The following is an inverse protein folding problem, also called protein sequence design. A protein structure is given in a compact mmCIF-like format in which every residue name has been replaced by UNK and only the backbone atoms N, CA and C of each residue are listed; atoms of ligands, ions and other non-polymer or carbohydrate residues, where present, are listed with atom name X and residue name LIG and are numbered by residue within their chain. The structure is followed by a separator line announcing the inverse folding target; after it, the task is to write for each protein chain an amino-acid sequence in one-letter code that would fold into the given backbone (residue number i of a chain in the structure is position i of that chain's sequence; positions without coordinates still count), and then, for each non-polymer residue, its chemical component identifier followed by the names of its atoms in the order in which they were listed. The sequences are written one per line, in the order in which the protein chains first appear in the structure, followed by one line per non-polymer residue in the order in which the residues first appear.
data_IF_585748768989
#
_entry.id   IF_585748768989
#
_cell.length_a   1.000
_cell.length_b   1.000
_cell.length_c   1.000
_cell.angle_alpha   90.00
_cell.angle_beta   90.00
_cell.angle_gamma   90.00
#
_symmetry.space_group_name_H-M   'P 1'
#
loop_
_entity.id
_entity.type
_entity.pdbx_description
1 polymer ?
#
# COMPACT_ATOMS: atom_id res chain seq x y z
N UNK A 1 -35.77 -77.74 21.65
CA UNK A 1 -36.03 -78.02 20.47
C UNK A 1 -37.16 -77.20 19.69
N UNK A 2 -37.03 -75.95 19.39
CA UNK A 2 -37.38 -76.36 17.40
C UNK A 2 -38.62 -76.73 17.01
N UNK A 3 -39.69 -76.19 16.59
CA UNK A 3 -39.60 -74.68 15.74
C UNK A 3 -41.03 -73.71 15.04
N UNK A 4 -40.04 -72.51 15.06
CA UNK A 4 -39.65 -71.62 14.26
C UNK A 4 -40.87 -71.15 12.95
N UNK A 5 -41.70 -70.90 12.67
CA UNK A 5 -41.92 -70.24 11.53
C UNK A 5 -42.31 -68.09 11.51
N UNK A 6 -41.62 -67.86 10.41
CA UNK A 6 -41.72 -66.58 9.96
C UNK A 6 -42.90 -66.03 9.73
N UNK A 7 -42.92 -64.55 9.88
CA UNK A 7 -43.31 -63.71 8.49
C UNK A 7 -42.46 -62.14 8.99
N UNK A 8 -41.42 -62.17 7.89
CA UNK A 8 -41.88 -61.33 6.79
C UNK A 8 -41.81 -59.56 7.21
N UNK A 9 -40.89 -58.60 7.48
CA UNK A 9 -40.49 -57.31 7.91
C UNK A 9 -40.69 -56.79 6.42
N UNK A 10 -41.89 -55.98 6.03
CA UNK A 10 -41.59 -54.76 5.05
C UNK A 10 -41.52 -53.32 5.34
N UNK A 11 -40.39 -53.12 5.55
CA UNK A 11 -39.96 -51.53 5.81
C UNK A 11 -39.88 -50.99 4.55
N UNK A 12 -40.88 -50.18 4.40
CA UNK A 12 -40.24 -49.25 2.67
C UNK A 12 -39.19 -48.31 3.27
N UNK A 13 -38.11 -48.29 3.07
CA UNK A 13 -36.98 -47.26 3.41
C UNK A 13 -37.16 -46.02 2.22
N UNK A 14 -37.64 -45.10 2.35
CA UNK A 14 -37.37 -43.75 1.22
C UNK A 14 -36.22 -43.11 1.46
N UNK A 15 -35.47 -43.30 0.34
CA UNK A 15 -33.99 -42.77 0.08
C UNK A 15 -34.28 -41.43 0.03
N UNK A 16 -33.61 -40.37 0.92
CA UNK A 16 -33.82 -39.21 0.37
C UNK A 16 -32.81 -38.79 -0.75
N UNK A 17 -32.55 -38.03 -1.97
CA UNK A 17 -31.81 -37.46 -2.60
C UNK A 17 -30.51 -37.04 -1.87
N UNK A 18 -29.11 -38.24 -1.82
CA UNK A 18 -28.10 -36.84 -2.00
C UNK A 18 -27.62 -35.67 -2.50
N UNK A 19 -26.82 -34.62 -1.66
CA UNK A 19 -26.87 -33.40 -2.23
C UNK A 19 -25.37 -33.39 -3.45
N UNK A 20 -25.80 -33.33 -4.07
CA UNK A 20 -24.81 -33.43 -5.49
C UNK A 20 -23.67 -32.40 -5.15
N UNK A 21 -22.31 -32.92 -4.50
CA UNK A 21 -21.26 -31.61 -4.44
C UNK A 21 -21.04 -30.81 -6.20
N UNK A 22 -20.97 -29.75 -6.48
CA UNK A 22 -21.08 -28.71 -7.06
C UNK A 22 -19.43 -29.32 -8.29
N UNK A 23 -19.69 -30.06 -9.40
CA UNK A 23 -18.43 -30.95 -9.91
C UNK A 23 -17.66 -29.52 -10.72
N UNK A 24 -16.10 -29.45 -10.86
CA UNK A 24 -15.24 -28.86 -11.19
C UNK A 24 -15.26 -28.19 -12.46
N UNK A 25 -16.33 -28.78 -13.10
CA UNK A 25 -16.69 -27.98 -14.74
C UNK A 25 -17.50 -26.95 -14.37
N UNK A 26 -17.92 -26.71 -13.34
CA UNK A 26 -18.65 -25.77 -13.53
C UNK A 26 -18.04 -24.51 -12.91
N UNK A 27 -16.59 -23.74 -12.84
CA UNK A 27 -15.84 -22.95 -12.89
C UNK A 27 -15.08 -22.82 -14.15
N UNK A 28 -15.54 -23.26 -14.87
CA UNK A 28 -14.46 -23.42 -16.35
C UNK A 28 -15.34 -22.24 -17.54
N UNK A 29 -16.04 -21.88 -17.30
CA UNK A 29 -16.77 -20.46 -17.80
C UNK A 29 -16.71 -19.57 -17.85
N UNK A 30 -15.93 -18.59 -17.09
CA UNK A 30 -15.69 -17.20 -16.97
C UNK A 30 -14.39 -17.07 -18.26
N UNK A 31 -14.99 -16.84 -18.72
CA UNK A 31 -14.80 -15.53 -20.15
C UNK A 31 -13.27 -14.57 -19.37
N UNK A 32 -12.16 -14.60 -19.26
CA UNK A 32 -11.19 -13.78 -18.86
C UNK A 32 -11.64 -12.37 -19.46
N UNK A 33 -11.94 -11.54 -19.00
CA UNK A 33 -12.38 -9.70 -18.97
C UNK A 33 -10.40 -9.58 -19.13
N UNK A 34 -9.91 -9.69 -20.29
CA UNK A 34 -8.55 -9.20 -20.00
C UNK A 34 -8.76 -7.59 -19.94
N UNK A 35 -8.51 -7.21 -18.82
CA UNK A 35 -8.37 -5.94 -18.46
C UNK A 35 -7.77 -5.48 -19.53
N UNK A 36 -7.90 -4.06 -20.86
CA UNK A 36 -6.96 -3.62 -21.30
C UNK A 36 -6.13 -2.68 -20.46
N UNK A 37 -4.88 -2.69 -20.69
CA UNK A 37 -4.09 -1.83 -20.06
C UNK A 37 -4.25 -0.10 -20.42
N UNK A 38 -4.23 0.47 -19.43
CA UNK A 38 -4.51 1.57 -19.53
C UNK A 38 -4.04 2.41 -20.72
N UNK A 39 -4.13 2.84 -22.05
CA UNK A 39 -3.68 3.92 -23.04
C UNK A 39 -3.27 5.13 -21.95
N UNK A 40 -1.89 5.49 -21.61
CA UNK A 40 -1.31 7.01 -21.22
C UNK A 40 -1.49 7.52 -21.67
N UNK A 41 -2.14 8.46 -22.39
CA UNK A 41 -2.15 9.82 -23.66
C UNK A 41 -1.33 11.14 -23.15
N UNK A 42 -0.52 11.54 -23.87
CA UNK A 42 0.33 12.56 -23.48
C UNK A 42 -0.16 13.62 -23.88
N UNK A 43 -0.70 14.90 -23.55
CA UNK A 43 -0.81 16.51 -24.04
C UNK A 43 -0.45 16.71 -24.96
N UNK A 44 -0.50 17.25 -26.42
CA UNK A 44 0.03 17.85 -27.94
C UNK A 44 0.61 18.86 -27.46
N UNK A 45 0.00 19.94 -26.15
CA UNK A 45 1.23 21.21 -25.23
C UNK A 45 2.43 20.55 -24.71
N UNK A 46 2.33 19.51 -23.64
CA UNK A 46 3.69 19.08 -23.43
C UNK A 46 4.47 18.22 -24.01
N UNK A 47 3.89 17.42 -25.46
CA UNK A 47 4.98 17.22 -26.05
C UNK A 47 5.67 18.51 -27.07
N UNK A 48 4.54 19.19 -27.06
CA UNK A 48 5.32 20.90 -27.87
C UNK A 48 6.57 21.53 -27.27
N UNK A 49 6.20 21.22 -26.35
CA UNK A 49 6.98 22.53 -24.97
C UNK A 49 8.35 21.40 -24.44
N UNK A 50 7.87 20.02 -24.29
CA UNK A 50 9.76 19.09 -23.89
C UNK A 50 10.11 18.99 -25.51
N UNK A 51 9.52 19.34 -27.18
CA UNK A 51 10.39 18.95 -28.03
C UNK A 51 11.39 20.32 -28.23
N UNK A 52 10.92 22.37 -27.77
CA UNK A 52 12.06 22.83 -27.17
C UNK A 52 13.14 22.34 -26.88
N UNK A 53 13.55 21.23 -25.80
CA UNK A 53 14.91 21.25 -25.47
C UNK A 53 15.48 19.96 -26.15
N UNK A 54 14.97 19.63 -27.43
CA UNK A 54 15.77 18.05 -27.70
C UNK A 54 16.37 18.59 -29.36
N UNK A 55 17.03 18.01 -29.96
CA UNK A 55 17.43 18.02 -31.50
C UNK A 55 17.81 16.63 -31.71
N UNK A 56 18.02 16.06 -32.92
CA UNK A 56 18.59 14.80 -33.47
C UNK A 56 19.65 15.13 -34.79
N UNK A 57 20.58 14.61 -34.72
CA UNK A 57 21.38 15.28 -35.92
C UNK A 57 21.33 13.99 -37.21
N UNK A 58 22.03 14.22 -38.29
CA UNK A 58 21.40 13.13 -39.62
C UNK A 58 21.58 12.05 -39.13
N UNK A 59 22.26 11.67 -37.76
CA UNK A 59 22.83 10.49 -37.77
C UNK A 59 21.82 9.55 -37.21
N UNK A 60 20.74 10.36 -36.72
CA UNK A 60 19.83 9.73 -35.62
C UNK A 60 20.26 9.79 -34.18
N UNK A 61 21.33 10.88 -33.53
CA UNK A 61 21.55 10.84 -32.18
C UNK A 61 20.62 12.16 -31.77
N UNK A 62 20.31 11.65 -30.88
CA UNK A 62 19.39 12.65 -30.00
C UNK A 62 20.19 13.60 -28.64
N UNK A 63 20.31 14.67 -28.95
CA UNK A 63 20.68 15.48 -27.70
C UNK A 63 19.69 16.09 -26.98
N UNK A 64 19.95 16.26 -25.99
CA UNK A 64 19.14 17.44 -24.60
C UNK A 64 20.03 18.55 -24.56
N UNK A 65 19.34 20.02 -24.67
CA UNK A 65 19.70 20.68 -23.66
C UNK A 65 18.92 21.18 -22.28
N UNK A 66 20.65 20.99 -21.70
CA UNK A 66 19.98 20.94 -19.89
C UNK A 66 21.11 22.20 -19.95
N UNK A 67 20.47 23.39 -19.29
CA UNK A 67 21.28 24.65 -18.59
C UNK A 67 21.86 25.10 -19.43
N UNK A 68 21.72 25.57 -20.76
CA UNK A 68 22.31 26.05 -21.77
C UNK A 68 23.25 24.72 -22.29
N UNK A 69 23.65 23.56 -22.08
CA UNK A 69 24.37 22.84 -22.59
C UNK A 69 23.85 21.46 -23.45
N UNK A 70 24.65 21.03 -24.29
CA UNK A 70 24.00 20.02 -24.97
C UNK A 70 24.31 18.63 -24.34
N UNK A 71 23.44 17.53 -23.98
CA UNK A 71 24.05 16.25 -23.63
C UNK A 71 22.96 15.41 -25.08
N UNK A 72 24.12 14.40 -24.95
CA UNK A 72 23.76 13.31 -25.97
C UNK A 72 22.99 12.60 -24.86
N UNK A 73 21.94 12.47 -25.47
CA UNK A 73 20.66 11.14 -24.64
C UNK A 73 20.64 9.97 -25.14
N UNK A 74 21.38 9.66 -26.05
CA UNK A 74 21.34 8.26 -27.23
C UNK A 74 20.70 8.47 -28.90
N UNK A 75 20.98 6.70 -29.02
CA UNK A 75 20.87 7.28 -30.50
C UNK A 75 19.50 6.36 -31.09
N UNK A 76 18.49 6.43 -31.72
CA UNK A 76 17.50 5.93 -32.22
C UNK A 76 17.74 5.31 -33.78
N UNK A 77 18.63 4.08 -34.12
CA UNK A 77 19.03 3.28 -35.17
C UNK A 77 17.89 3.28 -36.15
N UNK A 78 16.11 2.82 -35.81
CA UNK A 78 15.43 2.63 -36.40
C UNK A 78 14.13 3.47 -36.47
N UNK A 79 13.92 4.15 -37.48
CA UNK A 79 12.61 5.27 -37.98
C UNK A 79 13.13 6.40 -38.49
N UNK A 80 12.27 7.55 -38.40
CA UNK A 80 12.41 9.21 -38.97
C UNK A 80 13.36 9.77 -37.48
N UNK A 81 14.47 10.61 -37.60
CA UNK A 81 14.69 11.53 -36.63
C UNK A 81 13.21 12.13 -36.05
N UNK A 82 11.75 12.48 -36.12
CA UNK A 82 10.64 13.12 -35.57
C UNK A 82 10.50 12.40 -34.53
N UNK A 83 10.06 10.65 -35.16
CA UNK A 83 9.88 9.65 -33.99
C UNK A 83 10.80 9.21 -33.22
N UNK A 84 12.08 9.41 -33.35
CA UNK A 84 13.64 9.57 -32.76
C UNK A 84 12.97 10.36 -31.29
N UNK A 85 12.86 11.82 -31.72
CA UNK A 85 12.54 12.60 -30.65
C UNK A 85 11.34 13.05 -29.60
N UNK A 86 10.56 12.17 -30.54
CA UNK A 86 8.61 11.76 -30.22
C UNK A 86 9.14 10.64 -28.82
N UNK A 87 9.94 10.04 -28.92
CA UNK A 87 9.70 8.52 -28.47
C UNK A 87 11.06 9.05 -26.93
N UNK A 88 12.11 9.81 -26.85
CA UNK A 88 12.29 9.94 -26.00
C UNK A 88 11.63 11.31 -25.22
N UNK A 89 10.93 12.12 -25.53
CA UNK A 89 9.98 13.04 -25.56
C UNK A 89 8.76 12.17 -24.14
N UNK A 90 8.18 11.51 -24.43
CA UNK A 90 7.23 10.30 -23.72
C UNK A 90 8.10 9.55 -22.72
N UNK A 91 9.46 9.00 -22.75
CA UNK A 91 10.06 9.18 -21.39
C UNK A 91 10.09 10.10 -20.33
N UNK A 92 10.49 11.38 -20.97
CA UNK A 92 10.40 12.58 -20.34
C UNK A 92 9.11 12.35 -19.28
N UNK A 93 7.64 12.36 -20.09
CA UNK A 93 6.76 12.97 -19.91
C UNK A 93 6.06 11.68 -18.49
N UNK A 94 6.54 10.71 -18.78
CA UNK A 94 6.63 9.02 -17.64
C UNK A 94 7.16 9.79 -16.62
N UNK A 95 8.48 9.99 -16.83
CA UNK A 95 8.83 10.85 -15.54
C UNK A 95 8.14 11.71 -14.60
N UNK A 96 7.75 12.95 -15.04
CA UNK A 96 6.81 13.70 -15.12
C UNK A 96 5.94 13.14 -14.51
N UNK A 97 5.24 12.34 -15.05
CA UNK A 97 3.69 11.75 -14.54
C UNK A 97 4.32 11.02 -13.15
N UNK A 98 5.28 10.08 -13.33
CA UNK A 98 5.65 9.34 -11.50
C UNK A 98 5.47 10.06 -10.56
N UNK A 99 5.96 11.01 -11.18
CA UNK A 99 6.61 12.32 -9.59
C UNK A 99 4.89 12.57 -9.23
N UNK A 100 4.10 13.13 -10.50
CA UNK A 100 3.24 14.01 -10.00
C UNK A 100 2.50 12.20 -9.58
N UNK A 101 2.12 11.08 -9.60
CA UNK A 101 1.43 9.98 -9.28
C UNK A 101 2.63 10.11 -7.64
N UNK A 102 3.42 9.70 -7.66
CA UNK A 102 4.20 10.24 -5.91
C UNK A 102 3.94 11.40 -5.20
N UNK A 103 3.39 12.91 -5.51
CA UNK A 103 3.05 13.86 -4.98
C UNK A 103 1.67 13.26 -4.44
N UNK A 104 0.58 13.00 -5.36
CA UNK A 104 -0.49 11.89 -4.63
C UNK A 104 -0.47 11.11 -3.92
N UNK A 105 0.69 10.57 -3.76
CA UNK A 105 0.75 9.06 -2.62
C UNK A 105 1.20 9.55 -1.56
N UNK A 106 1.60 10.90 -1.34
CA UNK A 106 2.05 11.65 -0.03
C UNK A 106 0.41 12.26 0.47
N UNK A 107 -0.39 12.56 -0.36
CA UNK A 107 -1.46 13.07 0.63
C UNK A 107 -2.38 12.15 1.26
N UNK A 108 -1.85 10.90 0.54
CA UNK A 108 -2.78 9.69 1.26
C UNK A 108 -2.63 9.47 2.75
N UNK A 109 -3.57 9.24 3.41
CA UNK A 109 -3.38 8.73 5.01
C UNK A 109 -2.33 7.44 5.15
N UNK A 110 -2.42 6.34 4.31
CA UNK A 110 -2.25 5.29 4.70
C UNK A 110 -0.85 4.81 4.45
N UNK A 111 0.07 5.93 3.76
CA UNK A 111 1.37 5.96 3.32
C UNK A 111 2.51 5.91 4.68
N UNK A 112 3.42 4.74 4.13
CA UNK A 112 4.32 4.47 5.01
C UNK A 112 5.69 5.36 5.19
N UNK A 113 6.50 5.46 6.16
CA UNK A 113 7.69 6.26 6.17
C UNK A 113 8.88 5.40 5.16
N UNK A 114 9.09 4.15 5.14
CA UNK A 114 9.99 3.78 4.36
C UNK A 114 9.83 3.23 2.92
N UNK A 115 8.17 3.51 2.53
CA UNK A 115 7.67 3.39 1.12
C UNK A 115 7.93 4.92 0.34
N UNK A 116 8.18 6.53 1.00
CA UNK A 116 8.36 7.33 1.31
C UNK A 116 9.69 7.38 0.24
N UNK A 117 10.70 6.88 1.41
CA UNK A 117 12.17 6.69 1.04
C UNK A 117 12.73 5.88 -0.14
N UNK A 118 12.13 4.73 0.02
CA UNK A 118 12.19 3.62 -1.30
C UNK A 118 11.72 4.45 -2.58
N UNK A 119 10.44 5.13 -3.16
CA UNK A 119 10.06 5.97 -3.88
C UNK A 119 11.26 6.58 -4.39
N UNK A 120 11.68 7.76 -3.37
CA UNK A 120 12.24 8.93 -3.29
C UNK A 120 14.01 8.61 -4.14
N UNK A 121 13.96 7.59 -3.25
CA UNK A 121 15.38 6.91 -3.95
C UNK A 121 15.53 6.29 -5.60
N UNK A 122 14.88 5.72 -5.91
CA UNK A 122 14.05 5.39 -6.91
C UNK A 122 14.13 5.96 -8.16
N UNK A 123 13.67 7.65 -7.82
CA UNK A 123 13.49 8.16 -8.58
C UNK A 123 14.29 9.42 -8.99
N UNK A 124 15.21 9.49 -7.95
CA UNK A 124 16.52 10.00 -7.62
C UNK A 124 17.63 9.54 -8.68
N UNK A 125 17.31 8.03 -8.61
CA UNK A 125 18.48 7.30 -10.04
C UNK A 125 17.79 7.43 -10.97
N UNK A 126 16.18 7.59 -11.14
CA UNK A 126 15.99 7.81 -12.38
C UNK A 126 16.29 8.97 -13.32
N UNK A 127 16.58 10.21 -11.91
CA UNK A 127 16.85 11.58 -12.75
C UNK A 127 18.23 11.91 -12.56
N UNK A 128 19.09 11.18 -12.65
CA UNK A 128 20.90 11.35 -12.38
C UNK A 128 21.31 11.79 -13.87
N UNK A 129 20.77 10.83 -14.61
CA UNK A 129 21.12 10.66 -16.14
C UNK A 129 20.29 9.89 -17.10
N UNK A 130 19.21 10.91 -17.35
CA UNK A 130 17.67 10.44 -17.83
C UNK A 130 17.84 10.07 -19.72
N UNK A 131 17.60 9.24 -19.98
CA UNK A 131 17.45 8.74 -21.21
C UNK A 131 16.22 9.79 -21.85
N UNK A 132 15.71 10.98 -21.56
CA UNK A 132 15.09 11.38 -22.51
C UNK A 132 15.07 12.90 -22.67
N UNK A 133 14.28 13.62 -22.97
CA UNK A 133 14.07 15.05 -24.07
C UNK A 133 13.07 15.23 -23.27
N UNK A 134 13.50 16.75 -22.53
CA UNK A 134 12.28 17.79 -22.06
C UNK A 134 12.82 19.15 -20.84
N UNK A 135 12.39 19.56 -20.13
CA UNK A 135 12.99 19.88 -18.88
C UNK A 135 13.92 19.23 -17.80
N UNK A 136 14.66 18.47 -17.94
CA UNK A 136 14.96 18.19 -16.94
C UNK A 136 15.17 18.75 -15.46
N UNK A 137 15.86 20.12 -15.99
CA UNK A 137 16.01 20.86 -14.57
C UNK A 137 14.43 20.89 -13.58
N UNK A 138 13.70 21.30 -14.30
CA UNK A 138 12.31 20.96 -13.53
C UNK A 138 11.98 20.05 -13.12
N UNK A 139 12.32 18.95 -13.43
CA UNK A 139 12.29 17.56 -12.91
C UNK A 139 12.99 17.33 -11.94
N UNK A 140 14.10 17.92 -12.22
CA UNK A 140 14.84 18.00 -10.30
C UNK A 140 14.79 18.62 -9.74
N UNK A 141 13.94 19.34 -10.22
CA UNK A 141 13.53 20.48 -9.13
C UNK A 141 12.32 20.09 -8.42
N UNK A 142 11.50 19.60 -9.08
CA UNK A 142 10.24 18.86 -8.36
C UNK A 142 10.34 18.20 -7.68
N UNK A 143 11.26 16.78 -8.07
CA UNK A 143 12.41 16.18 -7.30
C UNK A 143 12.44 16.10 -5.91
N UNK A 144 13.44 17.66 -6.07
CA UNK A 144 13.50 18.01 -4.58
C UNK A 144 12.64 18.56 -3.62
N UNK A 145 11.40 19.46 -4.14
CA UNK A 145 10.06 19.68 -3.66
C UNK A 145 9.79 18.51 -2.85
N UNK A 146 9.32 17.33 -3.87
CA UNK A 146 8.32 16.21 -3.04
C UNK A 146 9.63 15.37 -2.22
N UNK A 147 10.73 15.82 -2.15
CA UNK A 147 11.96 15.38 -1.23
C UNK A 147 11.69 16.14 0.26
N UNK A 148 11.22 17.11 -0.06
CA UNK A 148 10.94 18.15 1.24
C UNK A 148 9.89 17.62 2.03
N UNK A 149 8.42 17.76 1.19
CA UNK A 149 7.29 17.22 1.44
C UNK A 149 7.65 15.74 2.11
N UNK A 150 8.00 14.67 1.48
CA UNK A 150 8.02 13.45 1.77
C UNK A 150 8.98 13.19 3.10
N UNK A 151 9.85 14.76 3.41
CA UNK A 151 10.89 14.55 5.13
C UNK A 151 8.92 15.07 5.86
N UNK A 152 8.94 16.28 5.42
CA UNK A 152 7.63 17.05 6.03
C UNK A 152 6.35 15.45 6.73
N UNK A 153 6.45 14.82 5.85
CA UNK A 153 5.07 13.47 6.00
C UNK A 153 5.79 12.22 6.88
N UNK A 154 6.96 12.11 6.71
CA UNK A 154 7.62 11.10 7.71
C UNK A 154 7.39 11.47 9.17
N UNK A 155 7.90 13.00 9.61
CA UNK A 155 8.24 13.64 10.63
C UNK A 155 6.56 13.84 11.53
N UNK A 156 5.71 14.03 10.52
CA UNK A 156 4.24 13.81 10.94
C UNK A 156 3.79 12.44 11.49
N UNK A 157 4.09 11.76 10.40
CA UNK A 157 3.60 9.58 10.40
C UNK A 157 4.61 9.53 11.84
N UNK A 158 5.74 9.77 12.67
CA UNK A 158 6.21 9.45 13.55
C UNK A 158 6.15 10.57 14.79
N UNK A 159 5.31 11.41 14.78
CA UNK A 159 4.74 12.03 15.19
C UNK A 159 3.57 11.44 16.01
N UNK A 160 2.60 11.01 14.87
CA UNK A 160 1.61 10.47 14.82
C UNK A 160 1.20 9.07 15.86
N UNK A 161 2.56 8.15 15.65
CA UNK A 161 3.13 7.16 16.19
C UNK A 161 3.41 7.70 17.41
N UNK A 162 4.23 8.12 17.88
CA UNK A 162 4.45 9.14 19.09
C UNK A 162 3.39 8.77 19.93
N UNK A 163 2.57 9.67 19.60
CA UNK A 163 1.44 10.47 20.35
C UNK A 163 0.28 9.02 20.83
N UNK A 164 0.09 7.94 19.64
CA UNK A 164 -0.62 6.74 19.58
C UNK A 164 0.50 5.79 20.84
N UNK A 165 1.68 6.07 21.35
CA UNK A 165 2.30 5.28 22.07
C UNK A 165 2.59 5.50 23.43
N UNK A 166 2.07 7.42 23.85
CA UNK A 166 1.93 7.27 24.48
C UNK A 166 0.48 7.39 25.32
N UNK A 167 -0.36 7.33 24.18
CA UNK A 167 -1.35 7.45 24.52
C UNK A 167 -2.26 5.67 25.46
N UNK A 168 -1.40 4.99 24.58
CA UNK A 168 -1.65 3.09 24.84
C UNK A 168 -0.74 3.04 25.88
N UNK A 169 -0.02 3.69 26.14
CA UNK A 169 0.84 3.33 27.65
C UNK A 169 0.28 3.89 28.42
N UNK A 170 -0.62 4.89 28.51
CA UNK A 170 -1.61 5.09 29.11
C UNK A 170 -2.61 5.39 30.11
N UNK A 171 -3.41 4.50 28.90
CA UNK A 171 -4.31 3.72 28.79
C UNK A 171 -4.21 2.76 29.16
N UNK A 172 -3.17 1.27 28.97
CA UNK A 172 -3.20 0.55 29.27
C UNK A 172 -2.19 0.98 31.26
N UNK A 173 -1.94 1.64 31.45
CA UNK A 173 -1.49 2.33 32.82
C UNK A 173 -2.33 2.59 33.45
N UNK A 174 -3.61 2.78 33.34
CA UNK A 174 -5.01 3.35 33.87
C UNK A 174 -5.44 1.72 34.05
N UNK A 175 -5.67 1.02 33.10
CA UNK A 175 -6.29 -0.41 33.47
C UNK A 175 -5.84 -0.96 34.61
N UNK A 176 -4.63 -1.18 34.64
CA UNK A 176 -3.61 -1.90 35.83
C UNK A 176 -4.23 -0.82 37.60
N UNK A 177 -3.98 0.41 37.14
CA UNK A 177 -4.45 1.20 38.63
C UNK A 177 -5.91 0.85 39.29
N UNK A 178 -6.30 0.87 38.40
CA UNK A 178 -8.04 0.02 38.15
C UNK A 178 -7.92 -1.11 39.06
N UNK A 179 -7.14 -2.09 38.67
CA UNK A 179 -7.28 -3.07 38.96
C UNK A 179 -6.58 -3.24 40.46
N UNK A 180 -5.36 -2.49 40.35
CA UNK A 180 -5.01 -2.27 41.55
C UNK A 180 -5.90 -1.35 42.90
N UNK A 181 -6.25 -0.90 42.37
CA UNK A 181 -7.03 -0.31 43.32
C UNK A 181 -8.51 -0.82 44.10
N UNK A 182 -9.03 -1.69 42.91
CA UNK A 182 -9.90 -2.41 43.52
C UNK A 182 -9.53 -3.47 44.28
N UNK A 183 -8.50 -4.18 43.59
CA UNK A 183 -7.68 -5.10 44.92
C UNK A 183 -7.43 -4.21 46.27
N UNK A 184 -7.02 -3.20 46.56
CA UNK A 184 -6.59 -2.36 47.55
C UNK A 184 -7.93 -1.83 48.44
N UNK A 185 -8.88 -1.91 47.80
CA UNK A 185 -10.34 -1.58 48.33
C UNK A 185 -10.87 -3.05 49.22
N UNK A 186 -10.03 -3.70 49.59
CA UNK A 186 -10.60 -5.36 50.01
C UNK A 186 -10.81 -4.93 51.45
N UNK A 187 -11.65 -5.85 51.75
CA UNK A 187 -11.66 -6.01 53.33
C UNK A 187 -12.82 -7.10 54.01
N UNK A 188 -12.71 -7.59 54.91
CA UNK A 188 -13.18 -8.79 55.91
C UNK A 188 -14.40 -8.85 54.98
N UNK A 189 -16.08 -7.78 54.81
CA UNK A 189 -17.01 -8.17 54.14
C UNK A 189 -16.78 -8.04 52.68
N UNK A 190 -16.20 -8.38 52.09
CA UNK A 190 -15.78 -8.02 51.11
C UNK A 190 -16.77 -9.46 50.38
N UNK A 191 -17.31 -8.61 48.38
CA UNK A 191 -18.08 -9.93 47.95
C UNK A 191 -17.48 -10.05 47.10
N UNK A 192 -16.87 -11.49 47.05
CA UNK A 192 -15.58 -12.62 46.37
C UNK A 192 -16.24 -12.51 44.91
N UNK A 193 -17.84 -12.52 44.63
CA UNK A 193 -17.95 -13.31 43.34
C UNK A 193 -18.07 -11.74 42.22
N UNK A 194 -18.42 -10.43 43.08
CA UNK A 194 -18.76 -9.44 42.79
C UNK A 194 -16.95 -8.68 42.02
N UNK A 195 -16.10 -9.03 42.92
CA UNK A 195 -15.13 -8.30 42.83
C UNK A 195 -14.19 -9.00 41.68
N UNK A 196 -14.57 -10.66 41.87
CA UNK A 196 -13.60 -11.37 40.67
C UNK A 196 -14.63 -10.85 38.63
N UNK A 197 -15.83 -11.02 39.06
CA UNK A 197 -16.85 -10.39 38.08
C UNK A 197 -15.73 -9.16 37.43
N UNK A 198 -15.42 -7.91 38.51
CA UNK A 198 -14.91 -6.31 38.00
C UNK A 198 -13.86 -6.83 37.47
N UNK A 199 -12.71 -8.00 38.08
CA UNK A 199 -11.45 -8.36 37.62
C UNK A 199 -11.26 -8.87 36.59
N UNK A 200 -12.29 -9.67 36.25
CA UNK A 200 -12.57 -9.94 34.57
C UNK A 200 -12.90 -9.35 33.92
N UNK A 201 -13.80 -8.31 34.09
CA UNK A 201 -14.25 -6.95 32.91
C UNK A 201 -12.43 -6.36 32.81
N UNK A 202 -12.04 -5.63 34.06
CA UNK A 202 -10.83 -4.99 33.77
C UNK A 202 -9.69 -6.04 32.86
N UNK A 203 -9.73 -7.35 32.87
CA UNK A 203 -8.58 -8.13 32.06
C UNK A 203 -9.10 -8.00 30.27
N UNK A 204 -10.65 -8.43 30.20
CA UNK A 204 -10.97 -8.09 29.04
C UNK A 204 -10.53 -6.53 28.56
N UNK A 205 -10.82 -5.81 29.65
CA UNK A 205 -10.62 -4.56 29.11
C UNK A 205 -9.13 -4.54 28.14
N UNK A 206 -8.05 -5.01 28.91
CA UNK A 206 -6.74 -4.95 28.65
C UNK A 206 -6.38 -5.87 27.92
N UNK A 207 -6.94 -6.91 27.23
CA UNK A 207 -6.83 -7.79 26.49
C UNK A 207 -7.89 -7.07 24.87
N UNK A 208 -8.84 -6.28 24.52
CA UNK A 208 -9.29 -5.51 24.07
C UNK A 208 -8.37 -4.36 23.60
N UNK A 209 -7.48 -3.78 24.08
CA UNK A 209 -6.87 -2.58 24.21
C UNK A 209 -5.23 -3.20 23.83
N UNK A 210 -4.89 -4.38 24.08
CA UNK A 210 -3.72 -5.28 23.80
C UNK A 210 -4.18 -4.59 21.99
N UNK A 211 -5.66 -5.46 21.62
CA UNK A 211 -5.74 -6.19 19.96
C UNK A 211 -6.15 -4.70 19.18
N UNK A 212 -6.60 -3.53 19.66
CA UNK A 212 -6.87 -2.03 19.26
C UNK A 212 -5.94 -1.41 19.10
N UNK A 213 -5.12 -0.88 19.81
CA UNK A 213 -3.71 -0.12 20.08
C UNK A 213 -2.70 -0.75 18.95
N UNK A 214 -1.63 0.23 19.18
CA UNK A 214 -0.58 0.30 18.95
C UNK A 214 0.62 -0.90 19.77
N UNK A 215 0.83 -1.73 18.66
CA UNK A 215 1.90 -2.84 20.06
C UNK A 215 2.92 -2.44 20.93
N UNK A 216 2.77 -2.44 22.21
CA UNK A 216 3.46 -1.56 22.86
C UNK A 216 4.59 -2.71 23.21
N UNK A 217 5.67 -2.58 23.34
CA UNK A 217 7.46 -3.32 23.94
C UNK A 217 7.34 -3.75 25.03
N UNK A 218 8.25 -4.42 25.40
CA UNK A 218 8.87 -4.32 26.94
C UNK A 218 9.89 -3.35 26.95
N UNK A 219 10.64 -2.59 26.16
CA UNK A 219 11.45 -1.67 26.19
C UNK A 219 10.48 -0.21 26.48
N UNK A 220 8.96 -0.11 25.64
CA UNK A 220 8.24 0.98 26.20
C UNK A 220 7.31 1.52 27.77
N UNK A 221 7.88 0.23 28.72
CA UNK A 221 7.43 0.23 29.83
C UNK A 221 8.75 0.77 30.91
#
# INVERSE_FOLDING_TARGET
MTEQTKPEETTKTTTAPKPVAPSPASFAHKTRVVAQAPTISYSEEDIKAAKTFGRVDENGTVYVTENGAEREVGQYSTGTPEEALTFYIHRYLDLKIKLDLFAKRLEASNVKAKEIDETLNTLKAELENPAAVGDIAALRARHAELTAKGNEKKEAIAKARKEALEKALKERTNIVERAESLVAQMNESTNWRELNDKLRALFDEWQEHQRTTIHLNKSDA
#
